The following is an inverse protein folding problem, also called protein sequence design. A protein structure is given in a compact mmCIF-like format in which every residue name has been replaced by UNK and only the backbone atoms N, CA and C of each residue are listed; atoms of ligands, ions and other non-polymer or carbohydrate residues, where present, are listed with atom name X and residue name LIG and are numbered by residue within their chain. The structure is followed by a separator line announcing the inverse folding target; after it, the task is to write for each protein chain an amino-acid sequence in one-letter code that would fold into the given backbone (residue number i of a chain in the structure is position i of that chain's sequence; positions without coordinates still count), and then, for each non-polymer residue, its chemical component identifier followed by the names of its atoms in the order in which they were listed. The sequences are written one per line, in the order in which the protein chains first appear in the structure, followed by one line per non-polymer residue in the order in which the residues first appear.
data_IF_965624089865
#
_entry.id   IF_965624089865
#
_cell.length_a   1.000
_cell.length_b   1.000
_cell.length_c   1.000
_cell.angle_alpha   90.00
_cell.angle_beta   90.00
_cell.angle_gamma   90.00
#
_symmetry.space_group_name_H-M   'P 1'
#
loop_
_entity.id
_entity.type
_entity.pdbx_description
1 polymer ?
#
# COMPACT_ATOMS: atom_id res chain seq x y z
N UNK A 1 2.53 -22.76 12.69
CA UNK A 1 3.21 -22.41 12.08
C UNK A 1 3.23 -21.62 10.74
N UNK A 2 3.74 -20.88 11.01
CA UNK A 2 4.28 -20.05 9.53
C UNK A 2 5.58 -20.24 9.24
N UNK A 3 5.73 -20.87 7.82
CA UNK A 3 7.37 -21.06 7.37
C UNK A 3 7.76 -19.90 6.61
N UNK A 4 8.75 -19.37 7.18
CA UNK A 4 9.19 -18.02 7.46
C UNK A 4 10.30 -17.93 6.30
N UNK A 5 10.33 -17.36 5.28
CA UNK A 5 11.40 -17.92 3.79
C UNK A 5 12.66 -16.61 4.44
N UNK A 6 13.82 -17.17 3.81
CA UNK A 6 15.19 -17.07 5.05
C UNK A 6 15.15 -15.02 4.69
N UNK A 7 15.10 -15.06 3.19
CA UNK A 7 14.76 -13.46 2.99
C UNK A 7 13.69 -12.45 3.61
N UNK A 8 13.12 -12.96 4.43
CA UNK A 8 11.71 -12.09 5.24
C UNK A 8 12.71 -11.38 6.56
N UNK A 9 12.32 -10.09 6.49
CA UNK A 9 12.81 -9.58 7.97
C UNK A 9 12.59 -9.73 9.35
N UNK A 10 12.42 -9.94 10.20
CA UNK A 10 11.71 -9.94 11.66
C UNK A 10 10.70 -8.95 11.60
N UNK A 11 10.81 -7.99 11.31
CA UNK A 11 10.00 -7.17 11.13
C UNK A 11 8.80 -7.40 9.82
N UNK A 12 8.75 -7.71 8.97
CA UNK A 12 7.98 -8.54 7.96
C UNK A 12 7.25 -9.79 8.52
N UNK A 13 8.06 -10.47 9.29
CA UNK A 13 7.26 -11.63 9.96
C UNK A 13 6.62 -11.66 11.41
N UNK A 14 6.58 -10.14 11.82
CA UNK A 14 5.92 -9.69 12.68
C UNK A 14 4.94 -9.17 12.73
N UNK A 15 4.75 -8.39 11.71
CA UNK A 15 3.21 -7.87 10.82
C UNK A 15 2.50 -8.83 10.47
N UNK A 16 3.11 -10.14 9.56
CA UNK A 16 2.18 -11.38 8.92
C UNK A 16 1.75 -12.30 10.29
N UNK A 17 2.50 -12.19 11.06
CA UNK A 17 1.99 -13.28 12.65
C UNK A 17 0.99 -12.35 12.95
N UNK A 18 1.35 -11.32 13.69
CA UNK A 18 0.28 -10.09 14.01
C UNK A 18 -1.41 -10.19 13.49
N UNK A 19 -1.00 -9.91 11.96
CA UNK A 19 -2.90 -10.07 11.10
C UNK A 19 -3.05 -11.00 11.37
N UNK A 20 -2.51 -12.75 10.96
CA UNK A 20 -2.73 -13.87 11.13
C UNK A 20 -3.78 -13.72 12.45
N UNK A 21 -2.67 -13.41 13.72
CA UNK A 21 -3.32 -14.20 15.09
C UNK A 21 -4.79 -12.89 15.31
N UNK A 22 -4.68 -11.65 14.52
CA UNK A 22 -5.80 -10.72 14.97
C UNK A 22 -7.31 -11.45 13.89
N UNK A 23 -6.56 -12.15 12.76
CA UNK A 23 -7.78 -13.17 12.17
C UNK A 23 -8.26 -14.07 12.89
N UNK A 24 -7.87 -15.07 13.52
CA UNK A 24 -7.47 -16.05 14.39
C UNK A 24 -7.31 -17.36 13.73
N UNK A 25 -5.82 -16.93 12.36
CA UNK A 25 -5.49 -17.54 12.00
C UNK A 25 -4.48 -18.53 12.33
N UNK A 26 -3.94 -19.75 12.65
CA UNK A 26 -2.52 -20.26 13.13
C UNK A 26 -2.10 -21.02 12.00
N UNK A 27 -2.46 -21.13 10.42
CA UNK A 27 -2.05 -21.61 9.72
C UNK A 27 -2.34 -20.61 8.07
N UNK A 28 -1.55 -20.22 7.39
CA UNK A 28 -2.24 -20.13 5.97
C UNK A 28 -2.29 -21.02 5.29
N UNK A 29 -3.67 -22.15 4.85
CA UNK A 29 -3.85 -23.32 4.21
C UNK A 29 -5.05 -22.91 3.30
N UNK A 30 -5.07 -21.97 1.82
CA UNK A 30 -6.00 -22.36 1.53
C UNK A 30 -6.47 -23.53 1.01
N UNK A 31 -7.46 -23.53 0.60
CA UNK A 31 -7.72 -24.61 0.14
C UNK A 31 -7.88 -24.57 -1.46
N UNK A 32 -7.47 -25.51 -1.97
CA UNK A 32 -6.68 -25.34 -3.41
C UNK A 32 -8.05 -26.26 -3.94
N UNK A 33 -8.80 -26.69 -3.69
CA UNK A 33 -10.24 -27.44 -4.40
C UNK A 33 -10.90 -26.25 -4.66
N UNK A 34 -11.29 -25.30 -3.79
CA UNK A 34 -12.24 -24.17 -3.74
C UNK A 34 -11.61 -22.96 -4.45
N UNK A 35 -11.95 -22.13 -5.63
CA UNK A 35 -11.63 -20.92 -5.86
C UNK A 35 -11.19 -20.04 -4.87
N UNK A 36 -9.90 -19.40 -5.34
CA UNK A 36 -9.58 -18.11 -4.58
C UNK A 36 -10.51 -17.21 -3.53
N UNK A 37 -11.79 -16.79 -4.59
CA UNK A 37 -13.19 -16.29 -4.13
C UNK A 37 -14.04 -16.70 -3.75
N UNK A 38 -13.64 -18.11 -3.20
CA UNK A 38 -14.54 -19.03 -2.20
C UNK A 38 -14.99 -18.64 -0.78
N UNK A 39 -16.49 -18.77 -0.11
CA UNK A 39 -16.48 -18.26 1.18
C UNK A 39 -15.23 -18.94 1.70
N UNK A 40 -14.86 -20.34 1.55
CA UNK A 40 -14.43 -20.87 2.55
C UNK A 40 -12.79 -20.57 2.42
N UNK A 41 -11.92 -19.67 1.56
CA UNK A 41 -11.06 -19.02 1.47
C UNK A 41 -10.47 -17.89 1.69
N UNK A 42 -12.34 -17.14 1.59
CA UNK A 42 -12.04 -15.39 2.22
C UNK A 42 -11.09 -15.18 2.81
N UNK A 43 -11.33 -15.43 3.96
CA UNK A 43 -10.64 -14.94 5.52
C UNK A 43 -9.23 -14.73 5.75
N UNK A 44 -8.60 -15.93 4.65
CA UNK A 44 -7.54 -16.21 4.35
C UNK A 44 -6.87 -15.16 3.36
N UNK A 45 -7.64 -15.10 2.19
CA UNK A 45 -6.95 -14.01 1.15
C UNK A 45 -7.14 -12.42 1.91
N UNK A 46 -8.57 -12.30 2.36
CA UNK A 46 -8.64 -10.93 3.68
C UNK A 46 -7.46 -10.59 4.13
N UNK A 47 -7.04 -11.76 5.38
CA UNK A 47 -5.68 -11.43 5.75
C UNK A 47 -4.46 -11.52 5.11
N UNK A 48 -4.08 -12.30 4.22
CA UNK A 48 -3.39 -11.35 2.79
C UNK A 48 -3.05 -10.30 2.10
N UNK A 49 -4.59 -9.71 1.84
CA UNK A 49 -4.51 -8.59 1.42
C UNK A 49 -4.17 -7.47 2.29
N UNK A 50 -4.70 -7.75 3.41
CA UNK A 50 -4.82 -6.69 4.83
C UNK A 50 -2.60 -6.71 5.23
N UNK A 51 -2.09 -8.08 5.01
CA UNK A 51 -0.89 -8.66 5.31
C UNK A 51 -0.04 -7.28 4.35
N UNK A 52 0.12 -7.33 2.95
CA UNK A 52 0.42 -7.33 1.89
C UNK A 52 0.20 -5.34 2.55
N UNK A 53 -0.68 -5.10 2.25
CA UNK A 53 -1.06 -3.54 2.56
C UNK A 53 -0.31 -3.17 3.30
N UNK A 54 -0.15 -3.86 5.04
CA UNK A 54 0.71 -3.27 5.77
C UNK A 54 1.89 -3.16 5.48
N UNK A 55 2.80 -4.28 4.85
CA UNK A 55 3.93 -4.47 4.41
C UNK A 55 4.49 -2.81 3.09
N UNK A 56 3.64 -2.88 2.51
CA UNK A 56 3.72 -1.91 1.48
C UNK A 56 4.18 -0.36 2.53
N UNK A 57 3.34 -0.03 3.75
CA UNK A 57 3.34 1.09 4.53
C UNK A 57 4.41 1.21 5.20
N UNK A 58 4.85 -0.51 5.93
CA UNK A 58 6.22 -0.11 6.50
C UNK A 58 7.26 -0.19 5.79
N UNK A 59 7.13 -0.82 4.51
CA UNK A 59 8.60 -0.16 3.07
C UNK A 59 8.86 1.17 3.24
N UNK A 60 7.83 1.69 2.87
CA UNK A 60 7.41 3.63 3.00
C UNK A 60 7.71 4.32 3.86
N UNK A 61 7.82 3.70 5.56
CA UNK A 61 8.14 4.53 6.71
C UNK A 61 9.57 4.17 6.85
N UNK A 62 9.98 3.15 6.30
CA UNK A 62 11.65 2.51 6.50
C UNK A 62 12.15 3.51 5.62
N UNK A 63 11.98 3.92 4.18
CA UNK A 63 12.94 4.63 3.73
C UNK A 63 12.41 6.78 4.18
N UNK A 64 11.13 6.44 4.62
CA UNK A 64 10.86 8.24 5.44
C UNK A 64 11.87 7.66 6.87
N UNK A 65 11.64 7.10 7.71
CA UNK A 65 12.83 6.83 9.07
C UNK A 65 14.25 7.71 8.69
N UNK A 66 14.67 7.35 7.01
CA UNK A 66 16.08 7.74 7.01
C UNK A 66 16.40 9.18 6.87
N UNK A 67 15.24 9.88 7.00
CA UNK A 67 15.27 11.26 6.67
C UNK A 67 14.68 11.90 7.30
N UNK A 68 15.36 12.92 8.02
CA UNK A 68 15.08 14.21 9.52
C UNK A 68 13.63 14.61 9.32
N UNK A 69 13.17 14.45 10.06
CA UNK A 69 11.84 15.27 10.22
C UNK A 69 10.39 15.12 9.44
N UNK A 70 10.36 14.02 8.68
CA UNK A 70 9.52 13.52 8.72
C UNK A 70 8.51 12.53 9.59
N UNK A 71 8.93 12.76 10.88
CA UNK A 71 8.30 11.20 12.08
C UNK A 71 6.75 12.08 11.79
N UNK A 72 6.63 13.09 11.88
CA UNK A 72 4.82 13.80 11.78
C UNK A 72 3.99 13.41 10.54
N UNK A 73 4.45 12.86 9.88
CA UNK A 73 3.51 12.42 8.25
C UNK A 73 3.85 10.48 8.39
N UNK A 74 3.68 9.89 9.33
CA UNK A 74 3.98 8.98 9.72
C UNK A 74 2.66 8.19 9.39
N UNK A 75 1.80 9.19 10.15
CA UNK A 75 0.28 8.56 10.32
C UNK A 75 -0.52 8.70 9.31
N UNK A 76 0.02 10.01 8.34
CA UNK A 76 0.05 10.16 6.80
C UNK A 76 0.12 9.11 6.09
N UNK A 77 2.04 8.52 5.63
CA UNK A 77 1.99 7.86 5.12
C UNK A 77 1.39 6.83 4.93
N UNK A 78 1.01 5.91 6.61
CA UNK A 78 0.48 4.44 6.69
C UNK A 78 -1.08 4.94 6.15
N UNK A 79 -1.58 6.04 6.57
CA UNK A 79 -2.86 6.40 5.92
C UNK A 79 -3.29 6.25 4.47
N UNK A 80 -2.52 6.98 3.40
CA UNK A 80 -2.49 6.72 2.44
C UNK A 80 -2.12 5.63 1.61
N UNK A 81 -1.07 4.89 2.04
CA UNK A 81 -0.66 3.22 1.82
C UNK A 81 -1.63 2.30 1.65
N UNK A 82 -2.91 2.38 2.14
CA UNK A 82 -4.01 1.61 2.43
C UNK A 82 -4.93 1.80 1.20
N UNK A 83 -5.22 0.71 0.05
CA UNK A 83 -5.92 0.29 -0.28
C UNK A 83 -5.29 0.15 -1.92
N UNK A 84 -4.78 -1.01 -2.31
CA UNK A 84 -4.63 -0.70 -3.75
C UNK A 84 -5.58 -1.86 -4.91
N UNK A 85 -6.36 -1.66 -5.63
CA UNK A 85 -7.13 -2.05 -6.30
C UNK A 85 -6.58 -2.85 -7.49
N UNK A 86 -6.61 -3.97 -7.98
CA UNK A 86 -6.06 -4.80 -8.88
C UNK A 86 -7.40 -5.27 -10.38
N UNK A 87 -6.41 -5.71 -11.14
CA UNK A 87 -5.36 -5.62 -11.94
C UNK A 87 -5.59 -5.91 -13.72
N UNK A 88 -4.95 -5.72 -14.69
CA UNK A 88 -4.68 -5.89 -16.22
C UNK A 88 -3.02 -7.05 -16.39
N UNK A 89 -2.92 -8.02 -17.03
CA UNK A 89 -1.88 -8.51 -17.05
C UNK A 89 -1.51 -7.81 -18.91
N UNK A 90 -0.07 -7.54 -18.79
CA UNK A 90 0.06 -7.62 -20.11
C UNK A 90 0.35 -9.15 -21.00
N UNK A 91 0.10 -9.00 -22.66
CA UNK A 91 0.02 -10.07 -23.00
C UNK A 91 1.63 -10.38 -23.17
N UNK A 92 1.79 -11.86 -22.77
CA UNK A 92 3.42 -12.34 -22.88
C UNK A 92 4.35 -12.25 -23.88
N UNK A 93 5.43 -11.85 -23.88
CA UNK A 93 6.16 -12.05 -25.11
C UNK A 93 6.60 -12.98 -25.80
N UNK A 94 6.93 -13.32 -27.13
CA UNK A 94 6.67 -14.33 -27.41
C UNK A 94 7.74 -15.78 -26.84
N UNK A 95 8.51 -15.26 -25.76
CA UNK A 95 9.11 -16.65 -24.98
C UNK A 95 8.82 -16.54 -23.65
N UNK A 96 7.39 -16.13 -23.00
CA UNK A 96 7.05 -16.13 -21.55
C UNK A 96 5.90 -16.68 -21.58
N UNK A 97 6.07 -17.74 -20.58
CA UNK A 97 4.27 -18.32 -20.08
C UNK A 97 3.57 -17.66 -19.82
N UNK A 98 3.49 -16.46 -19.27
CA UNK A 98 2.98 -15.40 -18.73
C UNK A 98 3.81 -14.25 -18.95
N UNK A 99 2.55 -12.96 -19.06
CA UNK A 99 3.08 -11.32 -19.33
C UNK A 99 3.29 -10.83 -17.85
N UNK A 100 3.83 -10.11 -17.71
CA UNK A 100 4.32 -8.64 -17.04
C UNK A 100 2.59 -8.84 -16.17
N UNK A 101 2.87 -8.72 -14.70
CA UNK A 101 1.32 -8.21 -14.21
C UNK A 101 1.81 -6.51 -13.69
N UNK A 102 0.51 -5.94 -14.33
CA UNK A 102 0.69 -4.40 -13.87
C UNK A 102 -0.36 -4.25 -13.26
N UNK A 103 -0.07 -3.02 -12.61
CA UNK A 103 -1.15 -2.08 -11.63
C UNK A 103 -1.58 -0.42 -11.83
N UNK A 104 -2.71 -0.12 -11.69
CA UNK A 104 -2.99 0.68 -12.15
C UNK A 104 -2.98 1.43 -11.04
N UNK A 105 -2.23 2.59 -10.71
CA UNK A 105 -2.95 3.14 -9.65
C UNK A 105 -3.95 4.01 -9.94
N UNK A 106 -5.25 4.18 -8.95
CA UNK A 106 -6.44 4.76 -8.90
C UNK A 106 -5.88 5.97 -8.30
N UNK A 107 -6.47 7.68 -8.94
CA UNK A 107 -6.48 8.59 -8.00
C UNK A 107 -7.45 8.39 -6.64
N UNK A 108 -6.58 8.87 -5.44
CA UNK A 108 -7.48 8.98 -4.49
C UNK A 108 -7.72 10.57 -4.15
N UNK A 109 -9.11 10.42 -4.09
CA UNK A 109 -9.70 11.78 -4.44
C UNK A 109 -9.45 13.06 -3.23
N UNK A 110 -9.66 12.31 -2.19
CA UNK A 110 -9.01 13.21 -1.29
C UNK A 110 -7.50 13.79 -0.53
N UNK A 111 -6.94 13.35 -1.19
CA UNK A 111 -5.59 12.83 -1.05
C UNK A 111 -4.80 14.26 -2.04
N UNK A 112 -3.49 15.49 -1.52
CA UNK A 112 -3.54 16.26 -2.38
C UNK A 112 -2.62 16.11 -3.40
N UNK A 113 -2.24 16.94 -4.01
CA UNK A 113 -1.92 16.22 -5.27
C UNK A 113 0.11 16.03 -4.93
N UNK A 114 0.80 17.37 -4.15
CA UNK A 114 1.87 17.60 -3.64
C UNK A 114 1.92 16.35 -2.30
N UNK A 115 1.21 15.79 -1.31
CA UNK A 115 0.98 14.66 -1.01
C UNK A 115 1.43 13.20 -1.91
N UNK A 116 0.63 13.14 -2.87
CA UNK A 116 1.01 12.18 -3.87
C UNK A 116 2.03 11.78 -4.09
N UNK A 117 2.74 13.13 -4.55
CA UNK A 117 4.24 13.29 -5.13
C UNK A 117 4.75 12.83 -4.19
N UNK A 118 5.21 13.72 -3.11
CA UNK A 118 6.00 12.87 -1.58
C UNK A 118 6.15 11.59 -1.85
N UNK A 119 4.83 11.12 -1.75
CA UNK A 119 4.55 9.18 -1.53
C UNK A 119 5.52 8.70 -2.90
N UNK A 120 5.69 9.44 -3.97
CA UNK A 120 6.02 8.93 -5.53
C UNK A 120 7.41 8.60 -5.00
N UNK A 121 8.05 9.98 -4.41
CA UNK A 121 9.26 9.98 -4.16
C UNK A 121 9.79 9.16 -2.92
N UNK A 122 9.10 8.96 -2.09
CA UNK A 122 9.37 7.68 -1.06
C UNK A 122 9.92 6.58 -1.79
N UNK A 123 8.87 6.08 -2.96
CA UNK A 123 9.15 4.52 -3.44
C UNK A 123 10.06 4.70 -4.01
N UNK A 124 10.53 5.76 -4.94
CA UNK A 124 11.68 6.46 -6.03
C UNK A 124 12.96 6.12 -4.96
N UNK A 125 13.10 6.58 -3.50
CA UNK A 125 14.18 6.31 -3.38
C UNK A 125 14.54 4.95 -2.50
N UNK A 126 13.31 4.30 -2.23
CA UNK A 126 13.15 2.75 -1.84
C UNK A 126 13.56 1.85 -2.97
N UNK A 127 13.51 2.21 -3.90
CA UNK A 127 13.37 1.18 -5.20
C UNK A 127 14.54 1.59 -5.43
N UNK A 128 15.77 2.56 -5.39
CA UNK A 128 17.31 3.06 -6.01
C UNK A 128 17.69 2.16 -4.79
N UNK A 129 17.13 2.25 -3.65
CA UNK A 129 18.24 1.62 -2.74
C UNK A 129 18.31 0.20 -2.67
N UNK A 130 17.04 -0.46 -3.20
CA UNK A 130 17.21 -1.65 -3.72
C UNK A 130 17.81 -1.94 -4.67
N UNK A 131 17.89 -1.02 -6.06
CA UNK A 131 18.76 -1.53 -7.30
C UNK A 131 20.62 -1.26 -6.72
N UNK A 132 20.50 -0.36 -5.41
CA UNK A 132 22.10 -0.32 -5.11
C UNK A 132 22.54 -1.90 -4.81
N UNK A 133 21.43 -2.34 -3.76
CA UNK A 133 21.43 -3.43 -3.29
C UNK A 133 22.37 -4.86 -4.16
N UNK A 134 23.27 -5.24 -3.60
CA UNK A 134 24.14 -6.24 -4.58
C UNK A 134 23.26 -8.03 -4.09
N UNK A 135 22.35 -7.67 -3.60
CA UNK A 135 21.26 -8.57 -3.54
C UNK A 135 20.55 -9.09 -4.67
N UNK A 136 20.90 -10.15 -5.13
CA UNK A 136 19.75 -10.23 -6.28
C UNK A 136 18.41 -10.74 -5.59
N UNK A 137 17.28 -10.07 -6.10
CA UNK A 137 15.76 -10.23 -5.70
C UNK A 137 15.59 -11.70 -5.77
N UNK A 138 15.63 -12.27 -4.71
CA UNK A 138 15.10 -14.20 -4.80
C UNK A 138 13.46 -13.86 -5.03
N UNK A 139 12.97 -14.51 -6.27
CA UNK A 139 11.30 -15.03 -6.80
C UNK A 139 11.37 -14.07 -7.99
N UNK A 140 10.33 -13.69 -8.60
CA UNK A 140 10.04 -13.18 -9.65
C UNK A 140 9.93 -11.81 -9.12
N UNK A 141 10.13 -10.75 -10.33
CA UNK A 141 10.54 -9.31 -10.38
C UNK A 141 9.03 -8.70 -9.77
N UNK A 142 9.06 -7.83 -8.95
CA UNK A 142 8.35 -6.63 -8.12
C UNK A 142 7.17 -6.19 -9.62
N UNK A 143 6.09 -6.49 -9.28
CA UNK A 143 5.01 -6.13 -10.37
C UNK A 143 5.36 -4.57 -10.88
N UNK A 144 4.99 -4.67 -11.82
CA UNK A 144 5.23 -2.89 -12.23
C UNK A 144 4.05 -2.04 -11.91
N UNK A 145 3.87 -0.79 -11.06
CA UNK A 145 3.18 0.28 -11.14
C UNK A 145 3.29 1.03 -11.70
N UNK A 146 1.91 0.88 -12.64
CA UNK A 146 1.37 2.12 -13.66
C UNK A 146 0.92 3.50 -13.40
N UNK A 147 1.02 4.42 -13.28
CA UNK A 147 0.13 5.94 -13.31
C UNK A 147 -0.05 6.19 -14.44
N UNK A 148 -1.22 6.11 -15.07
CA UNK A 148 -2.04 6.94 -15.94
C UNK A 148 -2.28 8.64 -15.75
N UNK A 149 -2.13 9.16 -17.09
CA UNK A 149 -1.84 10.35 -16.70
C UNK A 149 -3.75 11.01 -16.34
N UNK A 150 -4.43 10.47 -16.32
CA UNK A 150 -5.96 10.51 -16.30
C UNK A 150 -6.36 9.52 -15.31
N UNK A 151 -5.96 9.01 -14.19
CA UNK A 151 -6.44 7.33 -13.14
C UNK A 151 -7.92 7.38 -12.93
N UNK A 152 -8.25 6.51 -13.12
CA UNK A 152 -9.97 6.61 -12.47
C UNK A 152 -9.98 6.55 -11.05
N UNK A 153 -10.96 7.70 -10.43
CA UNK A 153 -11.08 7.47 -9.27
C UNK A 153 -11.27 6.36 -7.88
N UNK A 154 -10.28 6.17 -6.86
CA UNK A 154 -10.48 5.02 -6.56
C UNK A 154 -11.45 5.09 -5.26
N UNK A 155 -12.31 4.31 -4.33
CA UNK A 155 -12.68 4.87 -3.21
C UNK A 155 -12.23 4.41 -1.95
N UNK A 156 -11.12 4.59 -1.68
CA UNK A 156 -10.04 5.00 -0.38
C UNK A 156 -10.77 6.00 -0.09
N UNK A 157 -11.24 5.75 1.38
CA UNK A 157 -11.89 6.32 2.46
C UNK A 157 -10.87 7.14 2.96
N UNK A 158 -10.61 8.44 3.50
CA UNK A 158 -9.91 9.26 4.27
C UNK A 158 -10.07 8.62 5.45
N UNK A 159 -8.43 8.45 6.35
CA UNK A 159 -8.89 8.27 7.58
C UNK A 159 -8.94 9.87 8.44
N UNK A 160 -9.28 9.74 9.59
CA UNK A 160 -9.54 10.93 10.70
C UNK A 160 -8.27 11.32 11.04
N UNK A 161 -8.42 12.56 12.07
CA UNK A 161 -6.82 13.06 12.51
C UNK A 161 -5.67 13.16 11.60
N UNK A 162 -5.75 13.68 10.16
CA UNK A 162 -4.68 13.92 9.28
C UNK A 162 -4.70 15.33 8.81
N UNK A 163 -3.18 15.70 8.69
CA UNK A 163 -2.68 17.36 8.27
C UNK A 163 -3.71 17.94 7.50
N UNK A 164 -3.82 19.02 7.54
CA UNK A 164 -5.09 19.93 6.15
C UNK A 164 -4.05 19.43 4.44
N UNK A 165 -2.76 19.53 4.57
CA UNK A 165 -1.79 19.56 3.84
C UNK A 165 -2.30 18.33 2.76
N UNK A 166 -2.63 17.15 3.58
CA UNK A 166 -2.92 15.51 3.00
C UNK A 166 -3.96 15.88 2.23
N UNK A 167 -4.84 16.98 2.42
CA UNK A 167 -6.22 16.73 1.66
C UNK A 167 -6.11 17.21 0.65
N UNK A 168 -6.93 17.19 -0.44
CA UNK A 168 -7.15 17.85 -1.71
C UNK A 168 -8.32 19.07 -1.26
N UNK A 169 -7.68 20.23 -1.29
CA UNK A 169 -8.85 21.54 -1.05
C UNK A 169 -10.22 21.54 -1.17
N UNK A 170 -9.88 21.26 -3.35
CA UNK A 170 -11.43 20.92 -3.69
C UNK A 170 -12.07 20.25 -3.14
N UNK A 171 -11.40 19.15 -2.91
CA UNK A 171 -12.23 18.00 -2.18
C UNK A 171 -13.01 17.99 -1.05
N UNK A 172 -12.02 18.71 0.11
CA UNK A 172 -12.31 19.09 0.96
C UNK A 172 -13.44 20.38 1.10
N UNK A 173 -13.36 21.38 0.57
CA UNK A 173 -14.51 21.74 0.14
C UNK A 173 -15.90 21.30 -0.54
N UNK A 174 -15.85 20.36 -0.81
CA UNK A 174 -17.17 19.49 -1.59
C UNK A 174 -17.79 18.58 -0.72
N UNK A 175 -17.10 18.45 0.52
CA UNK A 175 -17.82 17.51 1.46
C UNK A 175 -19.19 18.15 2.47
N UNK A 176 -20.16 17.73 2.97
CA UNK A 176 -21.20 18.37 3.48
C UNK A 176 -20.13 18.68 5.21
N UNK A 177 -20.88 19.34 6.33
CA UNK A 177 -19.94 19.81 7.27
C UNK A 177 -19.79 19.00 8.25
N UNK A 178 -21.09 17.97 8.43
CA UNK A 178 -21.09 16.78 9.48
C UNK A 178 -19.58 15.88 8.98
N UNK A 179 -19.30 15.71 7.36
CA UNK A 179 -18.54 15.07 7.09
C UNK A 179 -17.07 15.45 7.40
N UNK A 180 -16.89 16.73 7.07
CA UNK A 180 -15.89 17.26 7.85
C UNK A 180 -15.50 17.12 8.71
N UNK A 181 -16.28 17.52 10.22
CA UNK A 181 -16.19 17.45 11.38
C UNK A 181 -15.76 15.83 11.97
N UNK A 182 -16.34 14.88 10.91
CA UNK A 182 -15.82 13.84 11.58
C UNK A 182 -14.36 13.35 10.63
N UNK A 183 -13.62 13.93 10.21
CA UNK A 183 -12.23 13.63 9.92
C UNK A 183 -11.39 14.27 11.15
N UNK A 184 -12.01 14.91 11.76
CA UNK A 184 -11.01 15.96 12.63
C UNK A 184 -9.63 16.12 12.15
N UNK A 185 -9.82 17.06 10.99
CA UNK A 185 -8.65 17.60 10.44
C UNK A 185 -7.69 18.61 11.08
N UNK A 186 -5.99 18.16 11.22
CA UNK A 186 -5.38 18.78 12.35
C UNK A 186 -4.74 19.94 11.35
N UNK A 187 -3.98 20.42 11.94
CA UNK A 187 -3.51 21.65 11.34
C UNK A 187 -2.59 21.39 9.96
N UNK A 188 -2.07 21.92 9.00
CA UNK A 188 -0.83 21.94 7.89
C UNK A 188 0.40 21.57 8.64
N UNK A 189 0.75 20.70 8.26
CA UNK A 189 2.54 20.95 8.45
C UNK A 189 3.37 21.44 7.43
N UNK A 190 2.81 22.17 6.40
CA UNK A 190 3.29 23.12 5.61
C UNK A 190 4.57 22.22 4.39
N UNK A 191 3.89 21.11 4.21
CA UNK A 191 4.55 20.83 2.96
C UNK A 191 4.47 21.55 2.28
N UNK A 192 5.31 21.74 1.98
CA UNK A 192 6.27 22.96 0.59
C UNK A 192 6.28 22.31 -0.18
#
# INVERSE_FOLDING_TARGET
MVYVHKAASPQTVKIIKNIMRCAGVHRFAPDFLNPPKAPSNQLLWDSAVKAFTELLAEQQLAVASQIEGLTDLYPSIRAACSDDETDYKEQPLRNLKQGRKHFKILQVPWRSKAFSEFLLLLDDIGERQKQASFCKPSGPPPRVRHREDNPATGLVQPKSNLPKDVFNSGWLKSLSQDKRRGLQVQPPHNLK
#
